data_IF_808681432533
#
_entry.id   IF_808681432533
#
_cell.length_a   1.000
_cell.length_b   1.000
_cell.length_c   1.000
_cell.angle_alpha   90.00
_cell.angle_beta   90.00
_cell.angle_gamma   90.00
#
_symmetry.space_group_name_H-M   'P 1'
#
loop_
_entity.id
_entity.type
_entity.pdbx_description
1 polymer ?
#
# COMPACT_ATOMS: atom_id res chain seq x y z
N UNK A 1 20.02 -38.19 -40.39
CA UNK A 1 18.93 -38.46 -39.82
C UNK A 1 18.94 -38.00 -38.70
N UNK A 2 19.80 -38.48 -37.84
CA UNK A 2 20.43 -37.44 -36.12
C UNK A 2 19.98 -36.06 -36.03
N UNK A 3 20.68 -35.77 -37.03
CA UNK A 3 20.38 -33.87 -37.22
C UNK A 3 19.00 -33.02 -36.68
N UNK A 4 17.92 -34.16 -37.86
CA UNK A 4 16.09 -33.82 -37.89
C UNK A 4 16.06 -34.34 -36.21
N UNK A 5 16.18 -34.92 -35.62
CA UNK A 5 15.49 -35.34 -34.45
C UNK A 5 16.20 -34.85 -33.29
N UNK A 6 16.97 -34.55 -33.18
CA UNK A 6 18.14 -33.45 -32.38
C UNK A 6 17.40 -32.06 -32.45
N UNK A 7 16.96 -31.54 -33.62
CA UNK A 7 16.07 -30.65 -33.49
C UNK A 7 15.03 -30.43 -33.18
N UNK A 8 14.28 -31.49 -33.26
CA UNK A 8 12.73 -31.53 -32.62
C UNK A 8 12.86 -31.10 -31.30
N UNK A 9 13.80 -32.40 -30.58
CA UNK A 9 13.67 -32.27 -29.41
C UNK A 9 14.06 -30.91 -28.79
N UNK A 10 15.19 -30.21 -29.24
CA UNK A 10 15.52 -28.71 -28.84
C UNK A 10 14.41 -28.03 -29.08
N UNK A 11 13.71 -27.99 -30.19
CA UNK A 11 12.63 -27.00 -30.61
C UNK A 11 11.23 -27.74 -29.55
N UNK A 12 11.07 -29.06 -29.18
CA UNK A 12 9.97 -28.54 -28.13
C UNK A 12 10.03 -28.29 -26.49
N UNK A 13 11.51 -28.12 -26.54
CA UNK A 13 12.18 -28.27 -24.94
C UNK A 13 12.24 -26.01 -25.25
N UNK A 14 12.57 -25.66 -26.16
CA UNK A 14 12.57 -24.16 -26.27
C UNK A 14 10.86 -23.51 -25.91
N UNK A 15 10.27 -24.36 -26.68
CA UNK A 15 8.31 -24.01 -26.79
C UNK A 15 7.89 -24.67 -25.49
N UNK A 16 8.57 -25.60 -24.64
CA UNK A 16 8.04 -25.88 -23.23
C UNK A 16 8.11 -24.92 -21.85
N UNK A 17 9.81 -24.56 -22.14
CA UNK A 17 10.22 -23.21 -21.65
C UNK A 17 9.50 -22.28 -21.76
N UNK A 18 9.45 -21.54 -23.21
CA UNK A 18 8.66 -19.97 -23.44
C UNK A 18 7.28 -20.12 -22.24
N UNK A 19 6.81 -21.67 -22.65
CA UNK A 19 5.44 -21.48 -22.07
C UNK A 19 5.31 -21.47 -20.24
N UNK A 20 6.48 -22.21 -20.36
CA UNK A 20 6.33 -22.06 -18.68
C UNK A 20 6.55 -20.27 -18.02
N UNK A 21 7.47 -20.12 -18.96
CA UNK A 21 7.55 -18.63 -18.48
C UNK A 21 6.83 -17.87 -18.36
N UNK A 22 5.62 -18.12 -19.68
CA UNK A 22 4.93 -17.10 -19.78
C UNK A 22 3.61 -17.59 -18.82
N UNK A 23 3.56 -18.60 -18.76
CA UNK A 23 2.66 -18.89 -17.15
C UNK A 23 2.75 -18.30 -16.22
N UNK A 24 3.97 -18.64 -15.46
CA UNK A 24 4.60 -17.67 -14.55
C UNK A 24 4.50 -16.34 -14.57
N UNK A 25 4.79 -15.76 -15.85
CA UNK A 25 5.12 -14.25 -15.47
C UNK A 25 3.25 -13.66 -15.92
N UNK A 26 1.99 -14.63 -15.96
CA UNK A 26 0.65 -14.39 -16.17
C UNK A 26 0.77 -14.91 -15.17
N UNK A 27 0.79 -15.99 -14.03
CA UNK A 27 -0.02 -16.01 -12.83
C UNK A 27 0.66 -14.99 -11.75
N UNK A 28 1.92 -15.19 -11.55
CA UNK A 28 2.92 -14.19 -10.70
C UNK A 28 2.59 -12.53 -10.69
N UNK A 29 2.26 -11.78 -11.87
CA UNK A 29 1.96 -11.22 -11.63
C UNK A 29 0.58 -10.23 -10.60
N UNK A 30 -0.83 -10.74 -10.79
CA UNK A 30 -1.90 -10.92 -10.18
C UNK A 30 -1.84 -10.81 -8.51
N UNK A 31 -1.13 -12.08 -8.42
CA UNK A 31 -1.10 -12.48 -6.97
C UNK A 31 -0.06 -11.86 -6.15
N UNK A 32 0.80 -11.74 -6.56
CA UNK A 32 2.01 -10.40 -6.24
C UNK A 32 1.36 -9.31 -5.88
N UNK A 33 0.54 -8.64 -6.83
CA UNK A 33 -0.15 -7.48 -6.74
C UNK A 33 -1.20 -7.31 -5.38
N UNK A 34 -1.80 -8.48 -5.42
CA UNK A 34 -2.80 -8.27 -4.43
C UNK A 34 -2.60 -8.79 -2.67
N UNK A 35 -0.73 -9.72 -2.78
CA UNK A 35 -0.31 -9.91 -1.71
C UNK A 35 0.10 -8.55 -1.12
N UNK A 36 0.88 -7.72 -2.14
CA UNK A 36 1.80 -6.47 -1.38
C UNK A 36 0.63 -5.08 -1.05
N UNK A 37 -0.50 -5.34 -1.69
CA UNK A 37 -1.89 -4.55 -1.52
C UNK A 37 -2.01 -4.53 -0.05
N UNK A 38 -2.20 -6.13 0.13
CA UNK A 38 -2.70 -6.59 1.73
C UNK A 38 -2.04 -6.19 2.51
N UNK A 39 -0.58 -6.90 2.56
CA UNK A 39 0.54 -6.30 3.05
C UNK A 39 0.80 -5.07 3.75
N UNK A 40 0.94 -4.03 2.63
CA UNK A 40 0.77 -2.66 2.89
C UNK A 40 0.29 -2.24 4.05
N UNK A 41 -1.43 -3.19 3.37
CA UNK A 41 -2.50 -2.07 3.97
C UNK A 41 -2.62 -2.99 5.50
N UNK A 42 -2.03 -3.91 5.80
CA UNK A 42 -1.85 -4.11 7.18
C UNK A 42 -0.91 -3.56 8.17
N UNK A 43 0.41 -3.44 6.90
CA UNK A 43 1.38 -2.83 7.82
C UNK A 43 0.94 -0.85 8.39
N UNK A 44 -0.08 -0.09 7.27
CA UNK A 44 -0.03 0.71 7.55
C UNK A 44 -1.35 0.93 8.03
N UNK A 45 -2.03 0.02 8.54
CA UNK A 45 -3.12 0.21 9.56
C UNK A 45 -2.93 0.26 10.92
N UNK A 46 -1.34 -0.96 11.10
CA UNK A 46 -1.07 -1.37 12.36
C UNK A 46 -0.53 0.15 12.79
N UNK A 47 0.24 1.02 11.94
CA UNK A 47 0.86 2.55 12.29
C UNK A 47 -0.30 3.55 12.52
N UNK A 48 -1.11 3.18 11.57
CA UNK A 48 -2.05 4.53 11.99
C UNK A 48 -3.31 3.99 13.13
N UNK A 49 -3.02 2.76 14.04
CA UNK A 49 -3.65 2.48 15.00
C UNK A 49 -2.13 2.84 16.04
N UNK A 50 -1.41 3.35 16.00
CA UNK A 50 -0.03 3.77 16.87
C UNK A 50 0.15 5.16 17.13
N UNK A 51 -0.40 5.85 15.62
CA UNK A 51 -0.52 6.97 15.33
C UNK A 51 -1.70 7.84 16.51
N UNK A 52 -2.59 6.52 16.66
CA UNK A 52 -4.74 6.93 16.68
C UNK A 52 -4.42 6.70 18.19
N UNK A 53 -3.45 5.34 19.11
CA UNK A 53 -3.24 5.64 20.00
C UNK A 53 -2.24 7.03 21.17
N UNK A 54 -1.63 7.68 20.08
CA UNK A 54 -0.36 8.66 20.56
C UNK A 54 -1.72 9.92 20.32
N UNK A 55 -2.33 10.26 19.44
CA UNK A 55 -3.44 11.26 19.76
C UNK A 55 -4.55 11.50 20.41
N UNK A 56 -4.80 9.96 21.22
CA UNK A 56 -5.74 9.70 21.76
C UNK A 56 -5.30 10.23 23.28
N UNK A 57 -3.60 10.38 23.74
CA UNK A 57 -3.54 10.79 25.08
C UNK A 57 -3.07 11.92 25.07
N UNK A 58 -3.03 12.81 23.87
CA UNK A 58 -3.49 14.30 23.47
C UNK A 58 -4.55 14.83 23.87
N UNK A 59 -5.88 13.86 23.34
CA UNK A 59 -7.09 14.25 23.97
C UNK A 59 -7.66 14.06 25.50
N UNK A 60 -6.68 13.18 25.81
CA UNK A 60 -7.34 12.83 27.48
C UNK A 60 -6.11 13.69 28.70
N UNK A 61 -5.69 15.28 27.49
CA UNK A 61 -5.45 16.45 28.80
C UNK A 61 -3.38 15.82 29.20
N UNK A 62 -3.11 14.48 28.82
CA UNK A 62 -1.74 14.56 28.74
C UNK A 62 -0.58 15.85 28.27
N UNK A 63 0.03 16.72 28.52
CA UNK A 63 0.56 17.43 27.31
C UNK A 63 1.62 17.12 26.74
N UNK A 64 1.15 16.87 25.84
CA UNK A 64 1.92 16.43 24.51
C UNK A 64 2.09 17.69 23.57
N UNK A 65 3.51 18.38 23.55
CA UNK A 65 3.27 19.08 22.11
C UNK A 65 3.37 19.24 20.49
N UNK A 66 2.40 19.98 20.46
CA UNK A 66 1.70 19.35 19.20
C UNK A 66 2.62 20.09 17.95
N UNK A 67 3.24 20.70 18.08
CA UNK A 67 4.68 20.94 17.35
C UNK A 67 5.45 19.71 16.74
N UNK A 68 5.81 18.93 18.11
CA UNK A 68 6.29 17.90 18.49
C UNK A 68 5.54 16.55 17.93
N UNK A 69 4.33 16.56 17.67
CA UNK A 69 3.59 15.77 17.30
C UNK A 69 3.57 15.52 15.86
N UNK A 70 3.22 16.78 15.49
CA UNK A 70 3.07 17.01 13.92
C UNK A 70 4.73 16.78 13.23
N UNK A 71 5.49 17.20 13.77
CA UNK A 71 7.17 17.02 13.35
C UNK A 71 7.13 15.46 12.89
N UNK A 72 6.32 14.86 14.38
CA UNK A 72 6.90 13.63 14.06
C UNK A 72 5.82 12.78 12.72
N UNK A 73 4.72 13.19 12.87
CA UNK A 73 3.44 12.96 12.19
C UNK A 73 4.39 13.18 10.60
N UNK A 74 4.94 14.05 10.36
CA UNK A 74 5.50 14.19 9.18
C UNK A 74 6.78 13.52 9.02
N UNK A 75 7.35 13.07 9.59
CA UNK A 75 8.51 11.98 9.92
C UNK A 75 8.25 10.67 9.09
N UNK A 76 6.85 10.13 9.92
CA UNK A 76 6.49 8.63 9.94
C UNK A 76 5.81 9.41 8.34
N UNK A 77 5.33 9.75 7.74
CA UNK A 77 4.62 10.08 6.47
C UNK A 77 6.07 10.26 5.88
N UNK A 78 7.04 10.89 5.64
CA UNK A 78 8.16 10.73 4.48
C UNK A 78 8.69 9.79 4.75
N UNK A 79 8.98 8.99 5.79
CA UNK A 79 9.64 7.74 5.61
C UNK A 79 8.70 6.61 4.61
N UNK A 80 7.29 6.73 5.06
CA UNK A 80 6.46 5.41 4.51
C UNK A 80 6.02 5.98 3.25
N UNK A 81 6.57 7.31 2.74
CA UNK A 81 5.96 7.72 1.69
C UNK A 81 4.35 8.06 1.48
N UNK A 82 3.89 8.42 2.66
CA UNK A 82 2.65 8.27 2.81
C UNK A 82 2.23 9.82 2.90
N UNK A 83 0.78 10.20 2.56
CA UNK A 83 -0.10 11.48 3.15
C UNK A 83 -0.67 10.68 4.41
N UNK A 84 -0.96 11.43 5.45
CA UNK A 84 -1.39 11.06 6.48
C UNK A 84 -2.15 12.18 7.57
N UNK A 85 -3.63 12.11 7.46
CA UNK A 85 -4.72 13.02 8.28
C UNK A 85 -5.06 12.44 9.14
N UNK A 86 -5.32 13.61 10.02
CA UNK A 86 -5.93 12.85 11.66
C UNK A 86 -7.22 14.44 11.17
N UNK A 87 -8.67 13.58 11.80
CA UNK A 87 -10.09 14.25 11.08
C UNK A 87 -10.98 13.69 12.71
N UNK A 88 -11.78 14.29 12.57
CA UNK A 88 -12.61 14.72 13.93
C UNK A 88 -13.54 13.44 13.31
N UNK A 89 -14.76 13.39 13.91
CA UNK A 89 -16.00 12.54 13.55
C UNK A 89 -16.86 12.86 12.61
N UNK A 90 -16.56 14.43 11.92
CA UNK A 90 -17.43 14.91 11.14
C UNK A 90 -16.59 14.66 9.51
N UNK A 91 -15.62 14.47 9.94
CA UNK A 91 -14.10 14.36 8.70
C UNK A 91 -13.75 15.37 8.24
N UNK A 92 -13.50 16.25 9.18
CA UNK A 92 -12.88 17.53 8.75
C UNK A 92 -11.34 17.08 9.43
N UNK A 93 -10.34 17.50 8.38
CA UNK A 93 -8.72 17.22 8.59
C UNK A 93 -8.20 18.54 9.51
N UNK A 94 -8.05 18.21 10.60
CA UNK A 94 -7.67 18.81 12.08
C UNK A 94 -5.91 19.08 11.77
N UNK A 95 -5.29 17.64 11.36
CA UNK A 95 -4.02 17.63 11.20
C UNK A 95 -3.26 17.06 9.73
N UNK A 96 -2.95 17.43 9.41
CA UNK A 96 -1.94 16.85 7.89
C UNK A 96 -0.62 16.99 7.54
N UNK A 97 -0.04 15.72 7.34
CA UNK A 97 1.54 15.31 7.65
C UNK A 97 2.15 16.11 6.54
N UNK A 98 1.59 16.70 5.40
CA UNK A 98 1.86 17.57 3.84
C UNK A 98 1.81 19.07 4.41
N UNK A 99 2.56 19.74 5.16
CA UNK A 99 2.57 21.01 5.20
C UNK A 99 1.39 21.63 5.55
N UNK A 100 0.28 20.83 6.11
CA UNK A 100 -0.98 21.45 6.44
C UNK A 100 -2.36 21.60 5.08
N UNK A 101 -1.87 21.61 4.23
CA UNK A 101 -2.67 21.96 2.68
C UNK A 101 -4.12 21.27 2.81
N UNK A 102 -4.11 20.19 4.06
CA UNK A 102 -5.51 19.64 3.51
C UNK A 102 -6.36 20.16 5.09
N UNK A 103 -5.73 20.80 5.87
CA UNK A 103 -6.47 21.16 7.30
C UNK A 103 -7.58 22.36 6.58
N UNK A 104 -8.55 21.82 7.50
CA UNK A 104 -10.04 22.66 7.49
C UNK A 104 -10.91 21.71 5.51
N UNK A 105 -10.06 20.94 5.40
CA UNK A 105 -10.69 20.13 4.27
C UNK A 105 -12.51 19.38 4.64
N UNK A 106 -13.08 19.21 4.70
CA UNK A 106 -13.91 18.41 4.78
C UNK A 106 -14.40 17.64 3.47
N UNK A 107 -14.02 16.30 4.59
CA UNK A 107 -14.46 14.86 3.55
C UNK A 107 -15.73 13.98 3.33
N UNK A 108 -16.16 14.28 2.24
CA UNK A 108 -17.33 14.43 1.74
C UNK A 108 -18.42 12.93 2.27
N UNK A 109 -19.71 12.72 2.81
CA UNK A 109 -19.78 11.78 3.24
C UNK A 109 -19.34 10.71 3.93
N UNK A 110 -18.50 11.23 4.53
CA UNK A 110 -17.37 10.72 5.74
C UNK A 110 -18.29 9.53 6.38
N UNK A 111 -17.86 8.35 6.15
CA UNK A 111 -18.14 7.32 6.60
C UNK A 111 -16.36 6.04 7.07
N UNK A 112 -15.55 6.39 8.14
CA UNK A 112 -14.85 5.19 8.48
C UNK A 112 -15.60 4.05 8.21
N UNK A 113 -16.57 3.68 8.59
CA UNK A 113 -17.29 2.11 8.74
C UNK A 113 -17.85 1.45 7.21
N UNK A 114 -18.29 2.45 6.11
CA UNK A 114 -18.19 2.12 4.99
C UNK A 114 -17.64 1.29 4.02
N UNK A 115 -16.24 0.87 4.81
CA UNK A 115 -15.36 -0.14 4.08
C UNK A 115 -15.94 -1.45 4.16
N UNK A 116 -17.16 -2.07 5.40
CA UNK A 116 -17.49 -3.39 5.42
C UNK A 116 -16.14 -4.18 6.23
N UNK A 117 -16.23 -5.34 5.72
CA UNK A 117 -15.02 -6.46 6.17
C UNK A 117 -13.79 -6.02 5.60
N UNK A 118 -13.56 -5.00 4.88
CA UNK A 118 -12.32 -4.90 4.73
C UNK A 118 -11.47 -3.74 4.78
N UNK A 119 -10.38 -3.45 5.74
CA UNK A 119 -9.22 -3.33 6.39
C UNK A 119 -9.14 -2.02 5.70
N UNK A 120 -9.45 -1.50 4.53
CA UNK A 120 -8.47 -0.57 3.11
C UNK A 120 -9.44 -0.09 2.13
N UNK A 121 -9.34 0.77 1.33
CA UNK A 121 -9.77 1.40 0.25
C UNK A 121 -9.24 1.57 -0.40
N UNK A 122 -9.54 1.52 -2.13
CA UNK A 122 -8.14 1.66 -3.11
C UNK A 122 -9.00 2.90 -4.00
N UNK A 123 -8.76 3.69 -4.28
CA UNK A 123 -9.35 4.74 -4.91
C UNK A 123 -9.01 6.09 -5.05
N UNK A 124 -9.57 7.21 -5.40
CA UNK A 124 -9.01 8.27 -5.37
C UNK A 124 -9.79 9.57 -3.97
N UNK A 125 -10.30 8.64 -3.01
CA UNK A 125 -10.23 8.68 -1.48
C UNK A 125 -11.42 9.96 -1.61
N UNK A 126 -12.84 9.97 -2.07
CA UNK A 126 -13.52 10.76 -2.63
C UNK A 126 -13.05 11.97 -3.23
N UNK A 127 -12.63 11.68 -3.77
CA UNK A 127 -12.22 12.48 -5.37
C UNK A 127 -10.97 13.47 -4.47
N UNK A 128 -10.70 13.50 -3.31
CA UNK A 128 -9.45 14.78 -2.90
C UNK A 128 -7.86 14.31 -3.38
N UNK A 129 -7.66 12.85 -3.99
CA UNK A 129 -7.01 12.57 -4.66
C UNK A 129 -6.65 12.65 -6.18
N UNK A 130 -5.82 12.90 -7.30
CA UNK A 130 -5.84 12.93 -9.10
C UNK A 130 -5.60 11.66 -9.37
N UNK A 131 -4.53 10.85 -8.08
CA UNK A 131 -4.19 9.32 -8.21
C UNK A 131 -4.83 8.74 -7.44
N UNK A 132 -4.89 7.14 -7.70
CA UNK A 132 -5.54 6.11 -7.00
C UNK A 132 -4.37 5.83 -5.59
N UNK A 133 -4.96 5.93 -4.31
CA UNK A 133 -4.37 5.63 -3.24
C UNK A 133 -5.16 4.51 -2.42
N UNK A 134 -4.45 3.75 -1.71
CA UNK A 134 -4.19 2.98 -0.89
C UNK A 134 -4.84 3.29 0.14
N UNK A 135 -6.08 3.64 1.05
CA UNK A 135 -6.17 4.40 2.00
C UNK A 135 -6.74 3.52 3.37
N UNK A 136 -6.04 3.24 4.66
CA UNK A 136 -6.49 2.69 5.71
C UNK A 136 -7.01 3.89 6.99
N UNK A 137 -8.12 3.58 7.60
CA UNK A 137 -8.12 4.33 8.68
C UNK A 137 -8.28 3.29 10.11
N UNK A 138 -7.95 4.27 11.30
CA UNK A 138 -8.00 3.87 12.42
C UNK A 138 -8.52 5.05 13.73
N UNK A 139 -9.45 4.17 14.44
CA UNK A 139 -10.26 5.36 15.02
C UNK A 139 -9.19 5.76 16.61
N UNK A 140 -9.66 7.03 16.36
CA UNK A 140 -8.39 7.87 17.94
C UNK A 140 -9.78 7.20 18.81
N UNK A 141 -9.27 6.57 19.66
CA UNK A 141 -10.76 6.35 20.89
C UNK A 141 -10.09 6.48 22.14
N UNK A 142 -10.73 7.08 23.12
CA UNK A 142 -10.16 6.88 24.90
C UNK A 142 -11.31 7.72 25.57
N UNK A 143 -12.08 7.35 26.77
CA UNK A 143 -12.65 6.98 27.68
C UNK A 143 -13.83 6.47 27.39
N UNK A 144 -14.35 5.82 26.68
CA UNK A 144 -15.23 4.73 25.81
C UNK A 144 -15.48 5.28 24.63
N UNK A 145 -14.80 6.34 24.07
CA UNK A 145 -15.11 7.54 23.21
C UNK A 145 -14.42 8.10 22.27
N UNK A 146 -14.60 7.74 20.48
CA UNK A 146 -13.98 8.01 18.97
C UNK A 146 -13.80 9.54 19.29
N UNK A 147 -12.90 9.68 18.91
CA UNK A 147 -12.58 11.43 19.18
C UNK A 147 -12.73 11.60 17.98
N UNK A 148 -12.11 11.07 16.88
CA UNK A 148 -11.59 11.23 15.69
C UNK A 148 -11.52 10.06 14.57
N UNK A 149 -10.34 9.97 13.52
CA UNK A 149 -9.86 9.21 13.12
C UNK A 149 -8.60 9.59 12.14
N UNK A 150 -7.34 8.55 12.75
CA UNK A 150 -6.48 8.35 11.58
C UNK A 150 -6.05 8.02 10.56
N UNK A 151 -6.26 9.02 8.99
CA UNK A 151 -5.85 8.63 8.07
C UNK A 151 -5.27 7.93 7.12
N UNK A 152 -4.34 6.94 6.52
CA UNK A 152 -2.90 6.70 5.96
C UNK A 152 -3.59 6.67 4.78
N UNK A 153 -2.72 7.53 3.42
CA UNK A 153 -3.07 7.48 1.85
C UNK A 153 -1.68 7.06 1.69
N UNK A 154 -1.50 5.74 1.08
CA UNK A 154 -0.22 5.48 0.15
C UNK A 154 -0.69 5.51 -1.56
N UNK A 155 -0.25 6.29 -1.85
CA UNK A 155 -0.15 6.21 -3.90
C UNK A 155 0.27 4.94 -4.01
N UNK A 156 -0.60 4.52 -4.92
CA UNK A 156 -0.64 3.03 -5.78
C UNK A 156 0.52 2.79 -6.72
N UNK A 157 0.57 3.94 -7.00
CA UNK A 157 2.40 3.76 -7.59
C UNK A 157 3.45 3.24 -6.73
N UNK A 158 3.44 3.41 -6.04
CA UNK A 158 4.60 2.94 -4.83
C UNK A 158 4.82 1.50 -4.61
N UNK A 159 3.46 0.82 -4.75
CA UNK A 159 3.61 -0.53 -4.77
C UNK A 159 3.51 -0.78 -6.28
N UNK A 160 3.44 -0.74 -7.09
CA UNK A 160 3.47 -1.00 -8.32
C UNK A 160 5.23 -1.04 -8.57
N UNK A 161 5.43 -0.03 -8.17
CA UNK A 161 7.43 0.06 -8.63
C UNK A 161 8.02 -1.37 -7.65
N UNK A 162 7.39 -1.47 -6.51
CA UNK A 162 8.36 -2.32 -5.32
C UNK A 162 7.41 -4.01 -6.33
N UNK A 163 6.46 -3.99 -7.08
CA UNK A 163 5.77 -5.16 -7.52
C UNK A 163 6.85 -4.94 -9.01
N UNK A 164 7.40 -3.98 -9.95
CA UNK A 164 8.22 -4.38 -10.86
C UNK A 164 9.40 -5.06 -10.94
N UNK A 165 10.20 -4.70 -9.70
CA UNK A 165 11.59 -5.08 -8.86
C UNK A 165 11.08 -6.40 -8.95
N UNK A 166 10.39 -6.77 -8.23
CA UNK A 166 10.07 -8.08 -7.84
C UNK A 166 10.08 -9.44 -8.89
N UNK A 167 9.32 -8.80 -10.21
CA UNK A 167 9.00 -9.45 -11.54
C UNK A 167 10.72 -9.18 -12.16
N UNK A 168 11.11 -8.19 -12.07
CA UNK A 168 12.25 -8.19 -12.72
C UNK A 168 13.12 -9.43 -12.50
N UNK A 169 13.46 -9.60 -11.32
CA UNK A 169 14.37 -10.17 -10.50
C UNK A 169 13.57 -11.38 -10.88
N UNK A 170 12.23 -11.60 -10.75
CA UNK A 170 11.73 -13.68 -11.37
C UNK A 170 12.31 -13.59 -12.81
N UNK A 171 11.99 -12.78 -13.73
CA UNK A 171 12.08 -13.06 -14.97
C UNK A 171 14.18 -13.12 -15.41
N UNK A 172 14.67 -12.62 -14.61
CA UNK A 172 16.05 -12.50 -14.82
C UNK A 172 16.08 -14.07 -14.28
N UNK A 173 16.16 -14.49 -13.64
CA UNK A 173 16.27 -15.66 -12.53
C UNK A 173 15.87 -17.08 -13.44
N UNK A 174 14.41 -16.72 -13.90
CA UNK A 174 14.38 -17.44 -15.21
C UNK A 174 14.85 -17.15 -16.48
N UNK A 175 15.22 -16.62 -16.96
CA UNK A 175 16.62 -16.61 -18.39
C UNK A 175 17.35 -17.10 -17.55
N UNK A 176 17.97 -17.18 -16.69
CA UNK A 176 19.26 -17.21 -16.27
C UNK A 176 19.23 -19.07 -16.28
N UNK A 177 17.98 -19.58 -15.74
CA UNK A 177 17.61 -21.01 -15.28
C UNK A 177 17.32 -21.36 -17.04
N UNK A 178 16.51 -20.96 -17.60
CA UNK A 178 16.77 -21.09 -18.77
C UNK A 178 17.66 -21.43 -19.85
N UNK A 179 18.84 -20.63 -20.12
CA UNK A 179 19.82 -20.26 -20.59
C UNK A 179 20.98 -21.54 -20.10
N UNK A 180 20.79 -21.83 -19.09
CA UNK A 180 21.60 -23.35 -18.29
C UNK A 180 21.49 -24.54 -18.70
N UNK A 181 19.96 -24.40 -19.33
CA UNK A 181 18.97 -25.65 -19.49
C UNK A 181 19.77 -25.99 -20.19
N UNK A 182 19.87 -25.28 -21.90
CA UNK A 182 19.99 -25.37 -22.76
C UNK A 182 21.45 -25.56 -23.22
N UNK A 183 22.68 -25.47 -22.41
CA UNK A 183 23.84 -26.30 -22.27
C UNK A 183 24.15 -27.70 -21.67
#
# INVERSE_FOLDING_TARGET
MARSLYSKFVLGYLIFGLLSVLTIATFSSGITRDYLIKDRANALYDEANDIAASCSLMYQGQHQDMDLFSTQLKNVSTYLRTEIWVVNKSGVVIMDSKNGARIHTIIPDFDPTATGNRSYTIGTYYKLFDQNVLSVSAPVTGNYTTYGYVLIHLPVSEIADSQSHILDILYMTCAIIFALSLV
#
